data_IF_310502348009
#
_entry.id   IF_310502348009
#
_cell.length_a   1.000
_cell.length_b   1.000
_cell.length_c   1.000
_cell.angle_alpha   90.00
_cell.angle_beta   90.00
_cell.angle_gamma   90.00
#
_symmetry.space_group_name_H-M   'P 1'
#
loop_
_entity.id
_entity.type
_entity.pdbx_description
1 polymer ?
#
# COMPACT_ATOMS: atom_id res chain seq x y z
N UNK A 1 -27.35 70.62 -9.88
CA UNK A 1 -28.03 71.27 -8.76
C UNK A 1 -27.75 70.83 -8.07
N UNK A 2 -26.90 70.98 -6.87
CA UNK A 2 -27.10 71.92 -5.49
C UNK A 2 -27.50 71.23 -4.79
N UNK A 3 -26.87 71.07 -3.90
CA UNK A 3 -26.93 71.66 -2.28
C UNK A 3 -27.59 71.54 -1.46
N UNK A 4 -27.30 70.76 0.09
CA UNK A 4 -26.98 71.78 1.12
C UNK A 4 -27.72 71.43 1.96
N UNK A 5 -27.44 71.13 3.36
CA UNK A 5 -28.35 71.64 4.61
C UNK A 5 -29.01 70.65 5.35
N UNK A 6 -28.02 70.07 6.73
CA UNK A 6 -28.09 71.56 7.36
C UNK A 6 -29.02 71.34 8.78
N UNK A 7 -29.32 70.71 9.89
CA UNK A 7 -29.33 71.24 11.31
C UNK A 7 -30.40 70.63 12.51
N UNK A 8 -29.86 69.96 13.28
CA UNK A 8 -29.76 70.91 14.55
C UNK A 8 -30.97 70.92 15.07
N UNK A 9 -31.54 70.57 16.59
CA UNK A 9 -31.09 71.22 17.69
C UNK A 9 -31.48 70.33 19.20
N UNK A 10 -30.44 70.47 19.95
CA UNK A 10 -31.11 70.50 21.77
C UNK A 10 -31.58 69.54 22.29
N UNK A 11 -31.68 69.01 23.43
CA UNK A 11 -31.78 70.11 24.46
C UNK A 11 -31.12 68.56 25.98
N UNK A 12 -30.02 68.94 26.34
CA UNK A 12 -29.55 69.46 27.75
C UNK A 12 -29.89 68.33 28.88
N UNK A 13 -28.96 67.89 29.32
CA UNK A 13 -28.62 68.12 30.93
C UNK A 13 -29.29 67.74 32.12
N UNK A 14 -28.44 67.53 33.23
CA UNK A 14 -28.23 67.44 34.82
C UNK A 14 -28.64 66.42 35.21
N UNK A 15 -27.64 65.34 35.77
CA UNK A 15 -27.08 65.60 37.00
C UNK A 15 -26.29 64.49 37.78
N UNK A 16 -25.16 64.75 37.92
CA UNK A 16 -24.61 64.75 39.52
C UNK A 16 -24.46 63.44 39.91
N UNK A 17 -23.45 63.36 40.48
CA UNK A 17 -22.30 63.95 41.27
C UNK A 17 -21.28 62.12 42.51
N UNK A 18 -20.01 62.30 41.81
CA UNK A 18 -19.00 62.03 42.63
C UNK A 18 -19.07 61.07 43.70
N UNK A 19 -18.25 59.58 43.40
CA UNK A 19 -17.37 59.01 44.20
C UNK A 19 -16.22 58.79 44.13
N UNK A 20 -14.98 59.42 44.83
CA UNK A 20 -13.86 59.74 44.39
C UNK A 20 -12.87 58.25 44.36
N UNK A 21 -12.06 57.85 43.40
CA UNK A 21 -11.50 57.36 43.06
C UNK A 21 -9.98 57.69 44.24
N UNK A 22 -9.25 57.26 45.26
CA UNK A 22 -8.23 57.49 46.06
C UNK A 22 -7.26 56.59 45.59
N UNK A 23 -5.97 56.88 45.03
CA UNK A 23 -4.50 56.61 44.58
C UNK A 23 -4.32 56.29 46.23
N UNK A 24 -3.64 55.27 45.69
CA UNK A 24 -2.64 54.22 46.84
C UNK A 24 -1.46 54.36 46.09
N UNK A 25 0.11 55.00 46.36
CA UNK A 25 1.29 55.08 46.40
C UNK A 25 1.34 53.35 46.81
N UNK A 26 2.78 52.95 46.01
CA UNK A 26 3.22 52.35 46.27
C UNK A 26 4.47 52.64 47.65
N UNK A 27 4.85 51.65 48.26
CA UNK A 27 6.26 51.97 48.93
C UNK A 27 7.11 50.58 48.70
N UNK A 28 8.47 51.30 47.86
CA UNK A 28 9.89 51.00 47.61
C UNK A 28 10.01 49.46 48.00
N UNK A 29 10.74 48.80 46.80
CA UNK A 29 11.66 47.53 47.21
C UNK A 29 12.94 48.07 47.88
N UNK A 30 12.76 46.95 49.01
CA UNK A 30 14.39 46.49 49.41
C UNK A 30 14.60 45.50 50.97
N UNK A 31 14.46 45.03 50.19
CA UNK A 31 15.36 43.38 51.06
C UNK A 31 15.29 42.11 50.85
N UNK A 32 15.73 41.74 49.82
CA UNK A 32 15.83 40.28 49.99
C UNK A 32 17.23 40.08 48.97
N UNK A 33 18.36 39.65 50.09
CA UNK A 33 19.63 39.04 49.83
C UNK A 33 19.44 37.62 49.17
N UNK A 34 20.24 37.53 47.64
CA UNK A 34 19.71 36.41 46.78
C UNK A 34 20.86 35.63 47.84
N UNK A 35 20.19 34.00 47.96
CA UNK A 35 20.57 32.93 48.43
C UNK A 35 21.29 31.95 47.49
N UNK A 36 22.70 32.12 46.85
CA UNK A 36 23.12 31.58 45.88
C UNK A 36 23.20 30.39 46.30
N UNK A 37 22.18 29.75 46.14
CA UNK A 37 22.38 28.12 46.10
C UNK A 37 23.10 27.45 44.89
N UNK A 38 24.48 27.65 45.26
CA UNK A 38 25.70 26.72 44.25
C UNK A 38 25.57 25.30 44.41
N UNK A 39 24.81 25.11 43.47
CA UNK A 39 24.42 23.46 42.42
C UNK A 39 25.94 23.39 42.13
N UNK A 40 26.53 23.03 42.77
CA UNK A 40 28.22 22.33 42.01
C UNK A 40 27.74 21.06 42.27
N UNK A 41 26.90 20.41 41.05
CA UNK A 41 26.89 19.32 40.61
C UNK A 41 27.73 18.86 39.45
N UNK A 42 28.42 18.11 39.84
CA UNK A 42 29.68 17.59 38.66
C UNK A 42 28.43 16.88 37.36
N UNK A 43 28.72 17.75 36.35
CA UNK A 43 28.59 16.91 35.10
C UNK A 43 29.97 16.23 35.05
N UNK A 44 29.76 15.30 34.91
CA UNK A 44 30.94 13.76 34.89
C UNK A 44 30.20 14.14 33.37
N UNK A 45 31.09 13.69 32.12
CA UNK A 45 30.71 13.23 31.06
C UNK A 45 30.20 12.18 30.36
N UNK A 46 28.83 12.41 30.77
CA UNK A 46 27.81 10.94 30.64
C UNK A 46 28.71 10.41 29.32
N UNK A 47 30.11 9.06 28.95
CA UNK A 47 30.51 8.36 28.26
C UNK A 47 29.52 7.89 27.21
N UNK A 48 29.44 9.30 26.14
CA UNK A 48 28.95 8.97 24.62
C UNK A 48 29.08 7.64 24.37
N UNK A 49 28.50 6.23 25.16
CA UNK A 49 28.74 4.84 24.75
C UNK A 49 27.52 5.20 23.25
N UNK A 50 28.83 5.25 22.04
CA UNK A 50 28.42 5.19 20.84
C UNK A 50 27.44 3.80 20.32
N UNK A 51 26.14 4.30 20.40
CA UNK A 51 25.05 3.62 20.58
C UNK A 51 24.86 2.97 18.89
N UNK A 52 25.31 1.98 18.42
CA UNK A 52 25.62 1.28 17.06
C UNK A 52 24.24 1.25 16.71
N UNK A 53 24.21 2.32 15.74
CA UNK A 53 22.33 2.49 14.81
C UNK A 53 22.06 1.10 14.71
N UNK A 54 21.60 0.56 15.40
CA UNK A 54 20.51 -0.41 15.26
C UNK A 54 19.67 -0.34 14.19
N UNK A 55 19.92 -1.16 13.13
CA UNK A 55 19.31 -1.01 11.99
C UNK A 55 17.74 -1.03 12.05
N UNK A 56 16.92 -0.24 11.71
CA UNK A 56 15.93 -0.21 11.74
C UNK A 56 14.95 -1.20 11.11
N UNK A 57 14.38 -2.09 12.51
CA UNK A 57 13.81 -3.09 11.96
C UNK A 57 12.27 -3.58 10.95
N UNK A 58 12.10 -2.19 10.47
CA UNK A 58 11.14 -1.83 9.48
C UNK A 58 11.64 -2.60 7.75
N UNK A 59 13.01 -2.18 7.75
CA UNK A 59 13.52 -3.12 6.78
C UNK A 59 13.54 -4.42 5.99
N UNK A 60 13.54 -5.52 7.84
CA UNK A 60 13.17 -7.21 7.61
C UNK A 60 11.76 -7.02 7.20
N UNK A 61 10.92 -6.14 7.87
CA UNK A 61 9.62 -6.33 7.13
C UNK A 61 9.58 -5.83 5.78
N UNK A 62 9.98 -5.08 5.01
CA UNK A 62 10.00 -5.18 3.96
C UNK A 62 10.96 -6.08 3.36
N UNK A 63 11.61 -6.62 3.84
CA UNK A 63 12.25 -8.09 3.29
C UNK A 63 11.53 -9.28 3.26
N UNK A 64 10.97 -9.63 4.65
CA UNK A 64 9.71 -10.52 4.79
C UNK A 64 8.09 -10.40 3.55
N UNK A 65 7.84 -9.08 3.17
CA UNK A 65 7.00 -8.48 2.65
C UNK A 65 7.47 -9.18 0.80
N UNK A 66 8.22 -8.69 0.44
CA UNK A 66 9.16 -8.83 -0.75
C UNK A 66 9.00 -10.35 -0.92
N UNK A 67 9.66 -11.21 -0.27
CA UNK A 67 9.39 -12.69 0.07
C UNK A 67 8.29 -13.27 -0.27
N UNK A 68 7.53 -13.02 0.41
CA UNK A 68 5.65 -12.99 0.50
C UNK A 68 5.35 -13.31 -0.77
N UNK A 69 5.39 -12.14 -1.15
CA UNK A 69 4.91 -11.63 -2.46
C UNK A 69 5.41 -12.07 -3.49
N UNK A 70 6.55 -11.52 -3.63
CA UNK A 70 7.25 -12.59 -4.13
C UNK A 70 7.16 -13.98 -4.87
N UNK A 71 7.53 -14.87 -3.93
CA UNK A 71 7.40 -15.91 -3.61
C UNK A 71 5.78 -16.28 -3.79
N UNK A 72 4.77 -16.16 -3.15
CA UNK A 72 3.81 -16.89 -2.67
C UNK A 72 2.45 -16.03 -3.71
N UNK A 73 2.71 -14.53 -3.77
CA UNK A 73 2.14 -14.03 -4.21
C UNK A 73 1.70 -14.09 -5.72
N UNK A 74 3.29 -14.12 -6.64
CA UNK A 74 3.12 -14.41 -7.74
C UNK A 74 2.77 -15.46 -8.00
N UNK A 75 2.91 -16.80 -7.68
CA UNK A 75 2.45 -18.16 -7.64
C UNK A 75 1.35 -17.91 -8.24
N UNK A 76 0.31 -18.19 -6.95
CA UNK A 76 -1.31 -17.63 -7.09
C UNK A 76 -1.64 -17.04 -7.81
N UNK A 77 -0.92 -15.47 -8.16
CA UNK A 77 -1.72 -14.32 -9.33
C UNK A 77 -1.20 -14.99 -10.66
N UNK A 78 0.15 -15.96 -10.81
CA UNK A 78 0.54 -15.42 -12.46
C UNK A 78 0.76 -17.45 -12.66
N UNK A 79 1.32 -17.74 -11.41
CA UNK A 79 1.19 -19.62 -11.81
C UNK A 79 0.08 -19.96 -12.22
N UNK A 80 -1.39 -19.65 -12.36
CA UNK A 80 -2.37 -20.31 -12.80
C UNK A 80 -2.25 -20.55 -13.92
N UNK A 81 -2.27 -19.37 -14.73
CA UNK A 81 -1.82 -19.55 -16.45
C UNK A 81 -0.86 -21.26 -16.86
N UNK A 82 0.02 -21.58 -16.28
CA UNK A 82 0.53 -23.01 -15.91
C UNK A 82 -0.41 -23.89 -15.69
N UNK A 83 -1.19 -23.67 -14.59
CA UNK A 83 -2.34 -24.93 -14.52
C UNK A 83 -3.40 -24.92 -15.45
N UNK A 84 -3.34 -24.15 -15.67
CA UNK A 84 -4.65 -23.89 -16.83
C UNK A 84 -4.63 -25.06 -18.03
N UNK A 85 -3.80 -25.40 -18.75
CA UNK A 85 -3.89 -26.30 -19.85
C UNK A 85 -3.64 -28.10 -18.84
N UNK A 86 -2.88 -27.94 -18.05
CA UNK A 86 -3.04 -29.09 -17.42
C UNK A 86 -4.25 -29.79 -16.70
N UNK A 87 -4.50 -29.12 -16.17
CA UNK A 87 -5.92 -29.90 -15.38
C UNK A 87 -7.27 -29.28 -16.09
N UNK A 88 -7.22 -28.40 -17.28
CA UNK A 88 -8.46 -28.86 -18.25
C UNK A 88 -8.05 -30.09 -18.83
N UNK A 89 -6.97 -30.35 -19.57
CA UNK A 89 -6.77 -31.90 -19.90
C UNK A 89 -7.02 -33.31 -18.82
N UNK A 90 -6.36 -33.23 -17.95
CA UNK A 90 -6.56 -34.27 -17.33
C UNK A 90 -8.14 -34.54 -16.47
N UNK A 91 -8.87 -33.30 -16.23
CA UNK A 91 -10.23 -33.12 -15.83
C UNK A 91 -11.50 -33.33 -17.34
N UNK A 92 -10.81 -33.06 -18.42
CA UNK A 92 -11.38 -33.16 -19.88
C UNK A 92 -12.23 -31.94 -19.41
N UNK A 93 -12.15 -30.86 -18.95
CA UNK A 93 -12.73 -29.67 -19.27
C UNK A 93 -12.89 -28.49 -20.29
N UNK A 94 -13.60 -28.08 -20.47
CA UNK A 94 -13.74 -26.71 -21.64
C UNK A 94 -12.80 -25.98 -21.41
N UNK A 95 -12.64 -25.06 -21.80
CA UNK A 95 -11.87 -23.78 -21.50
C UNK A 95 -12.65 -22.64 -20.96
N UNK A 96 -13.98 -22.78 -20.81
CA UNK A 96 -14.56 -21.84 -20.17
C UNK A 96 -14.82 -22.30 -18.29
N UNK A 97 -14.56 -24.02 -18.46
CA UNK A 97 -14.91 -24.42 -17.13
C UNK A 97 -13.64 -24.42 -16.23
N UNK A 98 -12.79 -24.42 -16.94
CA UNK A 98 -11.36 -24.69 -16.62
C UNK A 98 -10.77 -22.87 -16.43
N UNK A 99 -11.57 -21.98 -16.68
CA UNK A 99 -11.37 -20.43 -16.50
C UNK A 99 -12.49 -19.63 -15.26
N UNK A 100 -13.45 -20.76 -15.00
CA UNK A 100 -14.45 -20.07 -14.11
C UNK A 100 -13.74 -19.85 -12.87
N UNK A 101 -13.38 -21.36 -12.21
CA UNK A 101 -12.48 -20.67 -10.55
C UNK A 101 -12.00 -19.93 -10.46
N UNK A 102 -11.26 -19.94 -11.60
CA UNK A 102 -10.32 -18.36 -11.77
C UNK A 102 -11.14 -17.20 -11.42
N UNK A 103 -11.87 -16.83 -12.12
CA UNK A 103 -12.50 -15.78 -12.48
C UNK A 103 -13.34 -14.97 -11.42
N UNK A 104 -14.37 -16.49 -10.80
CA UNK A 104 -14.52 -16.56 -9.39
C UNK A 104 -14.27 -15.96 -8.53
N UNK A 105 -12.65 -16.40 -8.55
CA UNK A 105 -11.30 -16.01 -7.48
C UNK A 105 -11.36 -15.12 -7.38
N UNK A 106 -11.20 -13.91 -8.72
CA UNK A 106 -11.00 -12.53 -8.60
C UNK A 106 -12.07 -11.87 -7.92
N UNK A 107 -13.39 -12.45 -8.22
CA UNK A 107 -14.60 -11.29 -8.07
C UNK A 107 -14.72 -11.69 -6.57
N UNK A 108 -14.19 -12.77 -6.03
CA UNK A 108 -14.42 -13.30 -4.20
C UNK A 108 -12.96 -12.15 -3.60
N UNK A 109 -11.93 -12.16 -4.38
CA UNK A 109 -10.84 -11.41 -3.97
C UNK A 109 -11.28 -9.72 -3.56
N UNK A 110 -12.14 -9.24 -4.62
CA UNK A 110 -12.73 -7.99 -4.46
C UNK A 110 -14.00 -7.94 -3.33
N UNK A 111 -14.76 -8.49 -3.45
CA UNK A 111 -15.30 -8.88 -2.31
C UNK A 111 -15.23 -8.74 -0.67
N UNK A 112 -14.06 -9.75 -0.83
CA UNK A 112 -13.37 -9.79 0.27
C UNK A 112 -12.41 -9.23 1.15
N UNK A 113 -11.87 -8.20 0.03
CA UNK A 113 -11.25 -7.10 0.63
C UNK A 113 -11.51 -5.96 1.64
N UNK A 114 -12.73 -5.33 1.70
CA UNK A 114 -13.21 -4.64 2.74
C UNK A 114 -13.31 -5.64 4.15
N UNK A 115 -13.36 -6.77 4.29
CA UNK A 115 -13.27 -7.82 4.89
C UNK A 115 -11.90 -8.37 5.85
N UNK A 116 -11.39 -8.88 4.33
CA UNK A 116 -9.70 -8.76 4.63
C UNK A 116 -9.21 -7.63 5.19
N UNK A 117 -9.23 -6.27 5.36
CA UNK A 117 -8.67 -5.37 5.55
C UNK A 117 -9.29 -5.62 7.40
N UNK A 118 -10.88 -5.46 7.94
CA UNK A 118 -11.14 -5.14 8.52
C UNK A 118 -10.55 -6.16 9.70
N UNK A 119 -10.49 -7.22 9.14
CA UNK A 119 -9.75 -8.46 9.87
C UNK A 119 -7.81 -8.14 9.99
N UNK A 120 -7.30 -7.42 9.43
CA UNK A 120 -5.71 -6.84 9.46
C UNK A 120 -6.19 -6.02 10.74
N UNK A 121 -6.83 -4.88 11.03
CA UNK A 121 -7.10 -4.31 11.55
C UNK A 121 -7.27 -4.68 12.82
N UNK A 122 -8.39 -5.61 13.21
CA UNK A 122 -8.78 -6.67 14.42
C UNK A 122 -7.74 -7.37 14.93
N UNK A 123 -7.23 -8.28 13.91
CA UNK A 123 -6.05 -9.38 14.51
C UNK A 123 -4.81 -9.35 14.01
N UNK A 124 -4.60 -8.05 13.65
CA UNK A 124 -2.93 -7.95 13.33
C UNK A 124 -2.34 -8.82 11.79
N UNK A 125 -1.40 -7.86 11.49
CA UNK A 125 -1.17 -8.91 10.19
C UNK A 125 -0.23 -10.17 10.32
N UNK A 126 0.44 -10.28 11.54
CA UNK A 126 1.04 -11.46 12.10
C UNK A 126 0.32 -12.51 11.73
N UNK A 127 -1.00 -12.82 12.41
CA UNK A 127 -2.15 -13.40 12.54
C UNK A 127 -2.61 -14.52 11.23
N UNK A 128 -2.85 -13.24 10.21
CA UNK A 128 -3.69 -13.17 9.32
C UNK A 128 -2.35 -13.75 7.72
N UNK A 129 -1.53 -13.27 8.03
CA UNK A 129 -0.68 -13.97 7.03
C UNK A 129 -0.38 -15.10 7.41
N UNK A 130 -0.22 -15.64 8.61
CA UNK A 130 0.11 -16.93 8.99
C UNK A 130 -1.22 -17.94 8.49
N UNK A 131 -2.24 -17.61 9.41
CA UNK A 131 -3.63 -18.57 8.70
C UNK A 131 -3.55 -18.34 7.26
N UNK A 132 -3.55 -17.32 6.82
CA UNK A 132 -3.93 -17.54 5.07
C UNK A 132 -2.86 -18.06 4.85
N UNK A 133 -1.61 -18.11 5.11
CA UNK A 133 -0.36 -19.06 3.81
C UNK A 133 -0.44 -20.40 4.46
N UNK A 134 -0.87 -20.96 5.78
CA UNK A 134 -1.06 -22.04 5.97
C UNK A 134 -2.50 -22.39 4.81
N UNK A 135 -3.47 -21.88 5.21
CA UNK A 135 -4.89 -22.40 4.72
C UNK A 135 -3.99 -22.29 2.66
N UNK A 136 -3.72 -21.79 2.61
CA UNK A 136 -2.80 -21.71 0.71
C UNK A 136 -2.14 -22.78 0.51
N UNK A 137 -1.40 -23.09 1.67
CA UNK A 137 -0.16 -24.09 0.77
C UNK A 137 -0.99 -25.38 1.66
N UNK A 138 -2.05 -25.83 2.41
CA UNK A 138 -2.67 -26.60 2.75
C UNK A 138 -3.75 -27.06 1.87
N UNK A 139 -4.69 -25.62 0.91
CA UNK A 139 -5.27 -25.86 0.16
C UNK A 139 -4.80 -26.39 -1.40
N UNK A 140 -3.40 -25.58 -1.65
CA UNK A 140 -2.45 -26.61 -3.15
C UNK A 140 -2.39 -27.82 -2.54
N UNK A 141 -1.73 -28.17 -1.37
CA UNK A 141 -1.58 -29.88 -1.10
C UNK A 141 -3.11 -30.40 -1.27
N UNK A 142 -4.14 -30.20 -0.70
CA UNK A 142 -5.16 -31.16 -0.95
C UNK A 142 -5.65 -30.82 -2.65
N UNK A 143 -5.66 -29.49 -3.23
CA UNK A 143 -5.88 -29.48 -4.69
C UNK A 143 -4.85 -30.42 -5.55
N UNK A 144 -3.62 -30.89 -4.86
CA UNK A 144 -2.67 -32.15 -6.37
C UNK A 144 -3.57 -33.52 -5.35
N UNK A 145 -4.72 -33.88 -4.91
CA UNK A 145 -5.22 -35.07 -4.77
C UNK A 145 -6.52 -35.09 -5.19
N UNK A 146 -7.20 -33.88 -6.09
CA UNK A 146 -8.89 -33.64 -6.52
C UNK A 146 -8.16 -34.35 -8.14
N UNK A 147 -9.75 -35.28 -8.27
CA UNK A 147 -9.21 -35.72 -9.46
C UNK A 147 -10.94 -35.36 -10.30
N UNK A 148 -11.80 -34.65 -9.61
CA UNK A 148 -13.23 -34.05 -9.88
C UNK A 148 -13.07 -32.44 -9.84
N UNK A 149 -13.91 -31.80 -10.98
CA UNK A 149 -13.88 -30.47 -11.37
C UNK A 149 -14.57 -29.89 -9.89
N UNK A 150 -15.42 -30.37 -9.28
CA UNK A 150 -16.43 -30.35 -7.65
C UNK A 150 -15.37 -29.64 -6.76
N UNK A 151 -14.16 -31.01 -6.78
CA UNK A 151 -13.38 -30.81 -5.54
C UNK A 151 -12.59 -29.98 -5.99
N UNK A 152 -11.67 -29.53 -7.21
CA UNK A 152 -11.35 -28.84 -7.45
C UNK A 152 -11.97 -27.06 -7.15
N UNK A 153 -12.77 -26.94 -7.92
CA UNK A 153 -13.60 -25.43 -7.66
C UNK A 153 -13.65 -24.95 -5.92
N UNK A 154 -14.02 -26.25 -5.33
CA UNK A 154 -14.30 -25.76 -3.87
C UNK A 154 -12.97 -25.26 -3.04
N UNK A 155 -12.21 -26.33 -3.38
CA UNK A 155 -10.58 -26.34 -2.71
C UNK A 155 -9.94 -24.93 -3.55
N UNK A 156 -9.82 -24.54 -4.67
CA UNK A 156 -9.40 -23.25 -5.17
C UNK A 156 -10.28 -22.14 -4.31
N UNK A 157 -11.91 -21.80 -4.13
CA UNK A 157 -12.65 -20.94 -3.86
C UNK A 157 -12.38 -20.97 -2.53
N UNK A 158 -12.81 -21.65 -1.58
CA UNK A 158 -12.72 -21.62 -0.50
C UNK A 158 -11.94 -21.63 0.65
N UNK A 159 -10.67 -22.54 0.46
CA UNK A 159 -9.27 -22.97 0.69
C UNK A 159 -8.13 -22.41 0.22
N UNK A 160 -8.31 -22.13 -1.21
CA UNK A 160 -6.26 -21.30 -1.74
C UNK A 160 -6.95 -19.55 -1.75
N UNK A 161 -8.36 -19.25 -2.42
CA UNK A 161 -8.32 -18.09 -2.83
C UNK A 161 -8.40 -17.25 -1.47
N UNK A 162 -9.34 -17.94 -0.64
CA UNK A 162 -9.90 -17.05 0.80
C UNK A 162 -8.57 -16.70 1.40
N UNK A 163 -7.33 -17.48 1.57
CA UNK A 163 -6.25 -17.83 1.98
C UNK A 163 -5.09 -16.56 1.58
N UNK A 164 -5.32 -16.80 0.17
CA UNK A 164 -4.36 -15.73 -0.41
C UNK A 164 -4.65 -14.32 -0.16
N UNK A 165 -6.18 -13.92 -0.61
CA UNK A 165 -6.46 -12.63 0.14
C UNK A 165 -6.61 -12.02 1.57
N UNK A 166 -6.05 -12.91 2.48
CA UNK A 166 -5.66 -12.54 3.38
C UNK A 166 -3.92 -11.95 3.90
N UNK A 167 -3.46 -12.88 3.20
CA UNK A 167 -1.87 -12.91 3.65
C UNK A 167 -1.00 -12.49 2.56
N UNK A 168 -1.15 -11.94 1.07
CA UNK A 168 0.09 -11.72 0.55
C UNK A 168 -0.21 -10.27 0.00
N UNK A 169 -0.75 -9.95 -0.74
CA UNK A 169 -0.31 -8.32 -1.41
C UNK A 169 -1.22 -7.69 -0.07
N UNK A 170 -2.40 -7.52 0.05
CA UNK A 170 -2.82 -7.07 1.18
C UNK A 170 -2.43 -7.00 2.76
N UNK A 171 -2.05 -8.07 3.31
CA UNK A 171 -1.34 -8.15 4.56
C UNK A 171 -0.43 -7.15 4.47
N UNK A 172 0.92 -7.50 3.70
CA UNK A 172 2.09 -7.31 3.09
C UNK A 172 2.05 -5.72 2.97
N UNK A 173 1.20 -5.02 2.28
CA UNK A 173 0.98 -3.48 2.07
C UNK A 173 0.51 -2.77 3.20
N UNK A 174 -0.27 -3.35 4.45
CA UNK A 174 -0.45 -3.30 5.28
C UNK A 174 -0.04 -3.06 6.30
N UNK A 175 1.59 -4.11 6.48
CA UNK A 175 2.48 -4.00 6.71
C UNK A 175 3.68 -2.82 6.72
N UNK A 176 3.46 -2.65 5.40
CA UNK A 176 4.44 -1.69 5.33
C UNK A 176 3.96 0.28 5.64
N UNK A 177 2.85 0.24 5.26
CA UNK A 177 2.23 1.26 5.47
C UNK A 177 2.27 1.71 6.88
N UNK A 178 2.14 1.15 7.91
CA UNK A 178 2.53 0.35 9.34
C UNK A 178 3.58 1.18 9.43
N UNK A 179 4.77 0.75 9.22
CA UNK A 179 6.26 0.82 9.35
C UNK A 179 6.81 1.72 8.93
N UNK A 180 6.25 2.41 7.89
CA UNK A 180 7.30 3.45 7.01
C UNK A 180 6.45 4.34 6.98
N UNK A 181 6.38 5.79 6.95
CA UNK A 181 5.89 6.80 6.35
C UNK A 181 6.07 7.93 5.69
N UNK A 182 7.81 8.03 5.78
CA UNK A 182 8.36 8.96 4.69
C UNK A 182 9.17 8.10 3.48
N UNK A 183 9.53 7.00 4.20
CA UNK A 183 10.07 5.99 3.07
C UNK A 183 8.90 5.16 2.09
N UNK A 184 7.47 5.42 2.82
CA UNK A 184 6.71 4.20 2.07
C UNK A 184 6.56 3.85 0.39
N UNK A 185 7.14 5.31 -0.07
CA UNK A 185 7.07 4.59 -1.74
C UNK A 185 8.44 3.97 -2.02
N UNK A 186 9.47 3.94 -1.52
CA UNK A 186 10.28 3.29 -1.68
C UNK A 186 10.08 1.54 -1.35
N UNK A 187 9.47 1.36 -0.08
CA UNK A 187 9.33 0.29 0.45
C UNK A 187 8.24 -0.32 -0.37
N UNK A 188 6.59 0.45 -0.30
CA UNK A 188 6.41 -0.08 -1.75
C UNK A 188 6.60 -0.85 -2.62
N UNK A 189 7.16 0.14 -3.47
CA UNK A 189 8.17 -0.24 -4.76
C UNK A 189 8.99 -1.41 -4.69
N UNK A 190 10.01 -1.60 -3.51
CA UNK A 190 10.61 -2.83 -3.16
C UNK A 190 9.48 -4.25 -3.28
N UNK A 191 8.65 -4.11 -3.04
CA UNK A 191 7.19 -5.11 -2.96
C UNK A 191 6.96 -5.64 -4.04
N UNK A 192 6.27 -4.52 -4.70
CA UNK A 192 6.04 -4.60 -6.06
C UNK A 192 6.95 -5.08 -7.05
N UNK A 193 8.12 -4.53 -7.02
CA UNK A 193 9.44 -5.07 -7.76
C UNK A 193 9.47 -6.68 -7.43
N UNK A 194 9.29 -6.89 -6.47
CA UNK A 194 10.05 -8.46 -5.54
C UNK A 194 8.55 -9.33 -6.32
N UNK A 195 7.21 -8.61 -6.28
CA UNK A 195 6.07 -9.55 -6.72
C UNK A 195 6.09 -9.83 -8.00
N UNK A 196 6.62 -8.54 -9.28
CA UNK A 196 7.29 -8.77 -10.90
C UNK A 196 8.40 -9.92 -10.45
N UNK A 197 9.33 -9.26 -10.04
CA UNK A 197 10.91 -10.63 -10.57
C UNK A 197 10.32 -12.10 -9.87
N UNK A 198 9.43 -12.24 -8.63
CA UNK A 198 9.16 -13.89 -8.16
C UNK A 198 8.41 -14.41 -9.56
N UNK A 199 7.58 -13.51 -9.80
CA UNK A 199 6.39 -14.01 -11.43
C UNK A 199 7.48 -14.55 -12.33
N UNK A 200 8.32 -13.82 -12.65
CA UNK A 200 10.23 -13.65 -13.85
C UNK A 200 10.49 -15.09 -13.46
N UNK A 201 10.58 -15.27 -12.10
CA UNK A 201 11.41 -16.61 -11.81
C UNK A 201 10.38 -17.88 -11.66
N UNK A 202 9.20 -17.72 -10.93
CA UNK A 202 8.62 -18.73 -10.13
C UNK A 202 7.26 -19.20 -11.26
N UNK A 203 7.10 -18.62 -12.07
CA UNK A 203 6.44 -19.20 -13.01
C UNK A 203 6.76 -20.29 -14.29
N UNK A 204 8.27 -20.05 -14.75
CA UNK A 204 8.80 -20.92 -15.39
C UNK A 204 9.53 -22.11 -14.38
N UNK A 205 10.00 -22.13 -13.40
CA UNK A 205 9.83 -23.02 -12.53
C UNK A 205 8.94 -23.65 -12.81
N UNK A 206 7.82 -23.37 -11.76
CA UNK A 206 6.28 -23.76 -12.03
C UNK A 206 6.00 -24.66 -13.09
N UNK A 207 6.55 -24.22 -14.23
CA UNK A 207 6.30 -24.80 -15.83
C UNK A 207 7.24 -26.11 -16.15
N UNK A 208 8.40 -26.03 -15.64
CA UNK A 208 9.32 -27.06 -15.58
C UNK A 208 8.33 -28.11 -15.30
N UNK A 209 8.63 -28.15 -13.60
CA UNK A 209 7.86 -28.79 -12.79
C UNK A 209 6.42 -29.41 -13.22
N UNK A 210 5.73 -28.80 -13.56
CA UNK A 210 4.59 -29.36 -14.79
C UNK A 210 4.74 -30.25 -15.65
N UNK A 211 5.40 -29.49 -16.64
CA UNK A 211 6.12 -30.39 -17.38
C UNK A 211 6.92 -31.46 -17.30
N UNK A 212 7.56 -31.87 -16.48
CA UNK A 212 8.23 -33.56 -15.59
C UNK A 212 7.50 -34.15 -14.78
N UNK A 213 6.72 -33.68 -14.14
CA UNK A 213 6.01 -34.31 -12.98
C UNK A 213 4.79 -34.75 -12.59
N UNK A 214 4.01 -33.58 -13.48
CA UNK A 214 2.71 -33.14 -13.40
C UNK A 214 2.02 -32.26 -12.83
N UNK A 215 0.75 -31.72 -13.19
CA UNK A 215 0.50 -30.22 -12.40
C UNK A 215 -0.05 -30.74 -10.65
N UNK A 216 0.02 -31.81 -10.56
CA UNK A 216 -0.84 -32.72 -9.72
C UNK A 216 0.67 -32.52 -8.43
N UNK A 217 1.63 -32.94 -8.80
CA UNK A 217 3.21 -33.26 -8.13
C UNK A 217 3.38 -31.69 -8.20
N UNK A 218 3.50 -30.84 -8.87
CA UNK A 218 3.28 -29.36 -9.08
C UNK A 218 2.73 -28.72 -7.91
N UNK A 219 1.38 -28.74 -7.90
CA UNK A 219 0.63 -28.56 -6.67
C UNK A 219 1.08 -28.70 -5.56
N UNK A 220 1.18 -30.22 -4.77
CA UNK A 220 2.02 -30.07 -4.11
C UNK A 220 3.12 -29.35 -3.62
N UNK A 221 4.23 -29.76 -4.40
CA UNK A 221 5.26 -28.95 -3.81
C UNK A 221 5.22 -27.25 -3.88
N UNK A 222 4.05 -26.25 -4.41
CA UNK A 222 3.47 -25.42 -4.20
C UNK A 222 3.34 -25.18 -2.62
N UNK A 223 1.99 -25.91 -2.38
CA UNK A 223 1.90 -26.01 -1.08
C UNK A 223 2.46 -26.46 -0.26
N UNK A 224 3.81 -27.54 -0.05
CA UNK A 224 4.70 -27.45 0.56
C UNK A 224 6.02 -26.23 0.77
N UNK A 225 5.92 -25.60 -0.31
CA UNK A 225 6.91 -24.62 -0.53
C UNK A 225 6.32 -23.65 0.56
N UNK A 226 5.43 -23.21 0.26
CA UNK A 226 3.89 -22.11 0.99
C UNK A 226 4.37 -22.82 2.61
N UNK A 227 4.20 -23.71 3.20
CA UNK A 227 4.52 -23.86 3.81
C UNK A 227 5.53 -23.74 4.97
N UNK A 228 6.98 -24.86 4.34
CA UNK A 228 7.75 -24.35 4.43
C UNK A 228 8.80 -23.20 4.76
N UNK A 229 8.85 -22.03 3.54
CA UNK A 229 9.59 -21.42 3.61
C UNK A 229 8.49 -19.76 3.75
N UNK A 230 7.38 -19.71 3.36
CA UNK A 230 6.38 -18.60 3.61
C UNK A 230 6.13 -18.37 4.59
N UNK A 231 5.41 -19.41 5.15
CA UNK A 231 4.65 -20.05 6.89
C UNK A 231 5.83 -19.10 7.72
N UNK A 232 6.86 -19.57 7.84
CA UNK A 232 8.17 -19.40 9.00
C UNK A 232 8.10 -17.41 8.66
N UNK A 233 7.99 -17.04 7.80
CA UNK A 233 8.69 -15.53 7.42
C UNK A 233 7.37 -15.18 7.82
N UNK A 234 5.50 -15.15 8.25
CA UNK A 234 5.17 -14.92 9.04
C UNK A 234 5.76 -14.48 10.54
N UNK A 235 6.89 -14.97 11.43
CA UNK A 235 7.20 -14.27 12.14
C UNK A 235 7.92 -13.23 12.82
N UNK A 236 8.16 -13.01 11.51
CA UNK A 236 8.88 -11.57 11.24
C UNK A 236 8.01 -10.67 11.37
N UNK A 237 7.04 -11.07 10.95
CA UNK A 237 5.93 -9.81 11.29
C UNK A 237 5.54 -9.27 12.61
N UNK A 238 5.54 -8.02 12.86
CA UNK A 238 5.40 -7.28 14.26
C UNK A 238 3.89 -6.39 14.35
N UNK A 239 3.21 -6.16 15.18
CA UNK A 239 2.29 -5.61 15.51
C UNK A 239 2.49 -4.23 14.60
N UNK A 240 3.00 -3.31 15.41
CA UNK A 240 3.39 -2.29 14.79
C UNK A 240 4.87 -1.88 14.95
N UNK A 241 5.52 -0.63 14.24
CA UNK A 241 6.73 -0.46 15.10
C UNK A 241 6.46 0.41 16.49
N UNK A 242 5.22 1.04 17.42
CA UNK A 242 5.47 0.85 18.74
C UNK A 242 5.30 -0.64 19.59
N UNK A 243 4.93 -1.25 19.09
CA UNK A 243 5.00 -2.60 19.54
C UNK A 243 6.02 -3.14 20.48
N UNK A 244 6.93 -2.21 19.54
CA UNK A 244 8.73 -2.40 19.60
C UNK A 244 9.62 -1.25 20.48
N UNK A 245 8.62 -0.21 20.23
CA UNK A 245 9.29 0.87 21.06
C UNK A 245 9.89 1.77 20.12
N UNK A 246 8.92 1.83 19.19
CA UNK A 246 9.93 2.57 18.30
C UNK A 246 8.42 3.49 16.98
N UNK A 247 8.40 4.55 16.86
CA UNK A 247 7.48 5.28 16.01
C UNK A 247 8.21 4.53 14.52
N UNK A 248 7.14 4.93 13.64
CA UNK A 248 7.29 4.95 11.88
C UNK A 248 8.60 5.78 11.55
N UNK A 249 9.35 4.77 10.48
CA UNK A 249 10.52 4.89 10.41
C UNK A 249 11.87 5.05 10.99
N UNK A 250 11.54 4.60 12.03
CA UNK A 250 12.39 4.41 13.76
C UNK A 250 12.90 6.24 14.26
N UNK A 251 11.74 6.77 14.36
CA UNK A 251 11.76 7.73 14.94
C UNK A 251 11.12 7.31 16.47
N UNK A 252 11.81 8.28 17.32
CA UNK A 252 11.86 8.33 18.62
C UNK A 252 10.07 8.04 19.20
N UNK A 253 9.58 7.05 20.09
CA UNK A 253 8.28 7.73 20.16
C UNK A 253 7.75 8.84 20.81
N UNK A 254 7.09 9.35 20.29
CA UNK A 254 6.52 10.58 20.96
C UNK A 254 5.88 10.65 22.16
N UNK A 255 6.63 10.72 23.60
CA UNK A 255 6.03 10.67 24.49
C UNK A 255 4.59 11.68 24.56
N UNK A 256 3.57 10.17 24.71
CA UNK A 256 2.22 10.69 25.03
C UNK A 256 2.47 11.58 26.37
N UNK A 257 2.42 13.08 26.04
CA UNK A 257 2.46 13.53 26.95
C UNK A 257 1.57 13.04 28.86
N UNK A 258 2.18 12.59 29.37
CA UNK A 258 1.14 12.15 30.93
C UNK A 258 0.57 13.07 31.36
N UNK A 259 -0.70 12.21 30.99
CA UNK A 259 -1.89 13.03 31.87
C UNK A 259 -1.96 13.68 33.07
N UNK A 260 -1.88 15.02 33.05
CA UNK A 260 -1.86 15.87 34.14
C UNK A 260 -3.48 15.77 34.47
N UNK A 261 -3.97 15.54 35.16
CA UNK A 261 -5.31 14.79 35.60
C UNK A 261 -5.60 16.29 36.39
N UNK A 262 -5.42 17.45 35.90
CA UNK A 262 -6.18 18.94 36.25
C UNK A 262 -6.87 20.01 35.83
N UNK A 263 -6.61 19.78 34.92
CA UNK A 263 -7.10 20.68 33.50
C UNK A 263 -8.39 20.16 32.70
N UNK A 264 -9.26 20.28 33.31
CA UNK A 264 -10.66 20.48 32.51
C UNK A 264 -10.58 21.23 31.50
N UNK A 265 -9.61 21.42 30.75
CA UNK A 265 -10.04 22.32 29.07
C UNK A 265 -9.69 21.67 27.80
N UNK A 266 -10.61 21.06 26.86
CA UNK A 266 -10.92 20.86 25.97
C UNK A 266 -9.52 20.13 25.39
N UNK A 267 -9.10 19.06 25.39
CA UNK A 267 -8.51 17.55 24.70
C UNK A 267 -8.99 17.35 23.33
N UNK A 268 -8.77 18.43 22.61
CA UNK A 268 -8.92 18.41 21.39
C UNK A 268 -8.06 17.66 20.55
N UNK A 269 -7.88 16.41 20.91
CA UNK A 269 -6.45 15.31 20.59
C UNK A 269 -7.41 13.92 20.16
N UNK A 270 -7.72 14.02 18.89
CA UNK A 270 -7.95 13.07 17.87
C UNK A 270 -7.43 13.41 17.13
N UNK A 271 -6.66 13.05 16.24
CA UNK A 271 -5.40 12.56 15.14
C UNK A 271 -6.48 11.89 14.29
N UNK A 272 -7.74 12.38 13.85
CA UNK A 272 -9.00 11.69 13.05
C UNK A 272 -8.78 10.35 13.07
N UNK A 273 -8.95 9.47 12.76
CA UNK A 273 -8.77 7.77 13.09
C UNK A 273 -10.22 7.74 12.51
N UNK A 274 -10.22 8.40 11.26
CA UNK A 274 -11.53 8.20 10.32
C UNK A 274 -12.34 6.30 10.65
N UNK A 275 -13.48 6.22 11.35
CA UNK A 275 -13.86 4.75 11.06
C UNK A 275 -14.23 4.54 9.21
N UNK A 276 -14.03 3.33 9.12
CA UNK A 276 -14.69 2.98 7.98
C UNK A 276 -16.01 3.85 7.13
N UNK A 277 -16.90 3.64 8.16
CA UNK A 277 -18.16 4.05 7.62
C UNK A 277 -18.00 5.55 7.34
N UNK A 278 -17.46 6.23 8.23
CA UNK A 278 -17.04 7.61 7.88
C UNK A 278 -16.51 7.92 6.67
N UNK A 279 -15.36 7.50 6.37
CA UNK A 279 -14.59 7.20 5.27
C UNK A 279 -15.62 7.09 4.13
N UNK A 280 -16.10 6.39 3.94
CA UNK A 280 -17.29 6.10 2.69
C UNK A 280 -18.06 6.92 2.35
N UNK A 281 -18.54 8.04 3.29
CA UNK A 281 -19.50 9.04 3.14
C UNK A 281 -18.75 10.20 2.85
N UNK A 282 -17.56 10.15 2.87
CA UNK A 282 -16.41 11.45 2.10
C UNK A 282 -16.68 11.57 0.84
N UNK A 283 -16.78 12.18 -0.31
CA UNK A 283 -16.23 12.72 -1.60
C UNK A 283 -15.07 12.22 -1.89
N UNK A 284 -14.11 12.17 -1.33
CA UNK A 284 -12.60 11.49 -1.63
C UNK A 284 -12.49 10.32 -1.57
N UNK A 285 -13.06 9.91 -0.74
CA UNK A 285 -13.37 7.99 -0.81
C UNK A 285 -13.80 7.78 -2.38
N UNK A 286 -15.03 8.39 -2.86
CA UNK A 286 -15.52 8.06 -4.22
C UNK A 286 -14.50 8.57 -5.35
N UNK A 287 -14.59 9.96 -5.10
CA UNK A 287 -13.36 9.99 -6.58
C UNK A 287 -12.05 9.42 -6.46
N UNK A 288 -11.54 8.36 -5.16
CA UNK A 288 -10.43 7.66 -5.22
C UNK A 288 -10.67 6.48 -5.77
N UNK A 289 -11.97 6.00 -5.51
CA UNK A 289 -12.61 4.79 -5.91
C UNK A 289 -13.25 4.67 -7.15
N UNK A 290 -13.42 5.92 -7.90
CA UNK A 290 -13.91 5.93 -9.29
C UNK A 290 -12.39 6.19 -10.13
N UNK A 291 -11.63 6.87 -9.33
CA UNK A 291 -10.41 7.17 -10.63
C UNK A 291 -9.89 5.60 -10.32
N UNK A 292 -9.35 5.03 -9.51
CA UNK A 292 -9.26 3.69 -9.59
C UNK A 292 -9.89 3.11 -10.31
N UNK A 293 -10.87 2.82 -10.49
CA UNK A 293 -11.93 1.81 -11.31
C UNK A 293 -11.32 2.19 -12.91
N UNK A 294 -11.44 3.78 -13.10
CA UNK A 294 -11.31 4.12 -14.44
C UNK A 294 -9.81 3.73 -14.76
N UNK A 295 -9.33 3.67 -14.33
CA UNK A 295 -7.52 3.42 -14.21
C UNK A 295 -7.51 2.06 -14.55
N UNK A 296 -7.76 1.03 -13.70
CA UNK A 296 -7.78 -0.20 -13.82
C UNK A 296 -7.82 -1.02 -15.39
N UNK A 297 -9.95 0.02 -15.76
CA UNK A 297 -10.46 -0.57 -17.30
C UNK A 297 -9.44 -0.40 -17.75
N UNK A 298 -8.92 0.87 -18.06
CA UNK A 298 -8.44 1.65 -19.65
C UNK A 298 -7.17 0.35 -19.57
N UNK A 299 -6.08 0.33 -18.27
CA UNK A 299 -5.11 -0.46 -17.60
C UNK A 299 -4.73 -1.69 -18.37
N UNK A 300 -5.99 -2.70 -18.15
CA UNK A 300 -6.66 -3.84 -18.66
C UNK A 300 -7.19 -4.01 -19.92
N UNK A 301 -7.29 -3.16 -20.30
CA UNK A 301 -8.06 -3.04 -22.21
C UNK A 301 -6.71 -2.81 -22.83
N UNK A 302 -6.01 -2.11 -22.88
CA UNK A 302 -4.52 -1.51 -23.22
C UNK A 302 -3.44 -2.89 -23.18
N UNK A 303 -3.47 -3.58 -22.43
CA UNK A 303 -2.79 -4.54 -21.83
C UNK A 303 -2.95 -5.58 -22.82
N UNK A 304 -4.39 -5.87 -22.44
CA UNK A 304 -4.93 -7.26 -23.46
C UNK A 304 -4.69 -6.85 -25.28
N UNK A 305 -5.06 -5.56 -25.31
CA UNK A 305 -5.19 -4.73 -26.62
C UNK A 305 -3.33 -5.05 -27.47
N UNK A 306 -2.66 -4.72 -26.51
CA UNK A 306 -1.19 -4.34 -26.81
C UNK A 306 -0.81 -5.47 -28.30
N UNK A 307 -0.25 -6.48 -28.20
CA UNK A 307 -0.41 -7.14 -29.54
C UNK A 307 -1.15 -6.73 -30.43
N UNK A 308 -2.63 -6.77 -30.88
CA UNK A 308 -3.41 -6.28 -32.04
C UNK A 308 -2.95 -5.01 -32.38
N UNK A 309 -2.84 -3.80 -31.67
CA UNK A 309 -2.78 -2.89 -31.36
C UNK A 309 -1.43 -2.51 -32.38
N UNK A 310 -0.23 -2.97 -32.31
CA UNK A 310 0.92 -3.14 -33.12
C UNK A 310 1.35 -4.26 -34.41
N UNK A 311 -0.05 -4.79 -34.42
CA UNK A 311 -0.33 -5.47 -35.74
C UNK A 311 -1.23 -4.84 -36.62
N UNK A 312 -2.05 -4.45 -36.07
CA UNK A 312 -2.96 -3.20 -36.46
C UNK A 312 -2.21 -2.01 -37.27
N UNK A 313 -1.13 -2.14 -36.45
CA UNK A 313 -0.37 -0.52 -37.32
C UNK A 313 0.70 -1.05 -37.68
N UNK A 314 0.80 -2.17 -38.44
CA UNK A 314 1.77 -2.93 -39.48
C UNK A 314 2.89 -3.75 -39.09
N UNK A 315 2.90 -3.93 -38.05
CA UNK A 315 4.18 -4.29 -36.94
C UNK A 315 3.76 -6.28 -37.34
N UNK A 316 5.22 -6.98 -37.28
CA UNK A 316 4.92 -8.22 -37.42
C UNK A 316 4.32 -8.56 -35.87
N UNK A 317 3.91 -10.09 -35.34
CA UNK A 317 3.28 -10.74 -34.21
C UNK A 317 4.61 -10.87 -33.48
N UNK A 318 6.22 -11.37 -33.70
CA UNK A 318 7.28 -11.34 -33.33
C UNK A 318 7.77 -9.87 -32.73
N UNK A 319 7.65 -9.00 -33.44
CA UNK A 319 7.93 -7.92 -32.91
C UNK A 319 7.41 -7.23 -31.72
N UNK A 320 6.14 -7.36 -32.09
CA UNK A 320 5.10 -7.07 -31.44
C UNK A 320 5.26 -7.78 -29.81
N UNK A 321 5.41 -9.17 -29.67
CA UNK A 321 5.98 -10.04 -28.57
C UNK A 321 7.18 -9.58 -28.09
N UNK A 322 8.15 -9.13 -28.60
CA UNK A 322 9.53 -8.24 -27.99
C UNK A 322 9.27 -7.32 -27.57
N UNK A 323 8.63 -6.46 -27.99
CA UNK A 323 8.35 -5.47 -27.46
C UNK A 323 7.23 -4.92 -25.73
N UNK A 324 6.61 -6.35 -25.76
CA UNK A 324 6.02 -7.08 -24.48
C UNK A 324 7.17 -6.82 -23.59
N UNK A 325 7.56 -7.90 -24.08
CA UNK A 325 9.05 -8.52 -23.20
C UNK A 325 9.98 -7.27 -22.71
N UNK A 326 10.54 -6.28 -23.79
CA UNK A 326 11.35 -5.29 -23.21
C UNK A 326 10.33 -4.52 -22.20
N UNK A 327 9.14 -4.15 -22.51
CA UNK A 327 8.40 -3.43 -21.59
C UNK A 327 8.23 -3.92 -19.95
N UNK A 328 8.48 -4.94 -20.03
CA UNK A 328 8.35 -5.49 -19.13
C UNK A 328 9.49 -5.50 -18.13
N UNK A 329 10.76 -5.91 -18.70
CA UNK A 329 12.02 -5.61 -18.34
C UNK A 329 12.41 -3.93 -17.53
N UNK A 330 11.58 -3.18 -18.39
CA UNK A 330 12.00 -1.89 -18.83
C UNK A 330 10.92 -1.45 -16.92
N UNK A 331 10.02 -1.94 -16.50
CA UNK A 331 8.65 -1.61 -15.41
C UNK A 331 9.85 -1.76 -14.59
N UNK A 332 10.89 -2.93 -14.23
CA UNK A 332 10.95 -3.14 -12.71
C UNK A 332 12.03 -1.73 -12.09
N UNK A 333 13.10 -1.29 -12.65
CA UNK A 333 13.58 -0.45 -12.65
C UNK A 333 12.94 0.97 -12.70
N UNK A 334 12.01 1.29 -13.26
CA UNK A 334 10.77 2.17 -13.44
C UNK A 334 9.88 1.91 -11.97
N UNK A 335 9.71 1.04 -11.69
CA UNK A 335 8.48 1.08 -10.43
C UNK A 335 9.61 1.57 -8.93
N UNK A 336 10.88 1.19 -9.18
CA UNK A 336 12.10 1.44 -7.98
C UNK A 336 11.95 3.42 -8.08
N UNK A 337 12.44 3.58 -9.11
CA UNK A 337 12.63 4.95 -9.64
C UNK A 337 11.21 5.86 -9.00
N UNK A 338 10.40 5.00 -9.70
CA UNK A 338 8.61 5.99 -9.14
C UNK A 338 8.31 6.08 -7.67
N UNK A 339 8.85 5.13 -7.19
CA UNK A 339 8.59 5.20 -5.98
C UNK A 339 9.92 6.18 -5.14
N UNK A 340 10.85 6.06 -5.26
CA UNK A 340 11.84 6.98 -4.61
C UNK A 340 11.60 8.10 -5.38
N UNK A 341 11.19 8.34 -6.48
CA UNK A 341 10.79 9.74 -6.75
C UNK A 341 9.15 10.55 -6.10
N UNK A 342 8.19 9.71 -5.67
CA UNK A 342 7.44 9.68 -5.22
C UNK A 342 7.51 10.09 -3.44
N UNK A 343 8.50 9.47 -2.88
CA UNK A 343 8.84 10.32 -1.83
C UNK A 343 9.42 11.72 -1.47
N UNK A 344 9.68 12.21 -2.95
CA UNK A 344 10.55 13.56 -3.59
C UNK A 344 9.33 14.54 -3.45
N UNK A 345 8.89 14.09 -4.53
CA UNK A 345 8.02 15.11 -5.14
C UNK A 345 6.65 15.33 -4.75
N UNK A 346 6.02 14.80 -3.53
CA UNK A 346 4.76 14.20 -3.13
C UNK A 346 3.97 13.39 -3.94
N UNK A 347 3.22 12.10 -3.20
CA UNK A 347 2.57 11.16 -4.16
C UNK A 347 1.85 11.56 -4.77
N UNK A 348 1.13 12.69 -5.03
CA UNK A 348 -0.47 13.61 -5.40
C UNK A 348 0.04 14.12 -6.47
N UNK A 349 0.92 14.68 -7.04
CA UNK A 349 1.71 15.43 -7.83
C UNK A 349 2.01 14.35 -8.93
N UNK A 350 2.47 12.96 -8.48
CA UNK A 350 3.50 11.93 -9.22
C UNK A 350 2.13 11.39 -9.82
N UNK A 351 1.54 10.97 -9.26
CA UNK A 351 0.44 10.19 -9.31
C UNK A 351 -0.67 11.21 -10.41
N UNK A 352 -0.74 12.59 -10.65
CA UNK A 352 -1.41 13.56 -11.34
C UNK A 352 -0.27 13.97 -12.81
N UNK A 353 1.36 13.21 -12.15
CA UNK A 353 1.63 13.08 -13.59
C UNK A 353 1.65 12.51 -14.40
N UNK A 354 1.92 11.13 -13.53
CA UNK A 354 1.47 9.86 -14.30
C UNK A 354 -0.22 9.63 -15.31
N UNK A 355 -0.43 9.70 -14.86
CA UNK A 355 -2.35 9.91 -15.23
C UNK A 355 -2.23 11.08 -16.73
N UNK A 356 -1.47 11.93 -16.45
CA UNK A 356 -1.34 13.00 -17.89
C UNK A 356 -0.31 12.49 -18.64
N UNK A 357 0.95 12.04 -18.46
CA UNK A 357 1.77 11.42 -19.45
C UNK A 357 0.67 9.87 -19.86
N UNK A 358 0.00 9.34 -19.51
CA UNK A 358 -0.97 7.94 -19.95
C UNK A 358 -2.02 8.58 -20.76
N UNK A 359 -2.73 9.43 -20.37
CA UNK A 359 -3.68 9.96 -21.58
C UNK A 359 -2.90 10.60 -22.55
N UNK A 360 -1.48 11.67 -22.57
CA UNK A 360 -0.98 11.60 -23.47
C UNK A 360 -0.63 10.34 -24.58
N UNK A 361 -0.44 9.77 -23.99
CA UNK A 361 0.32 7.85 -24.57
C UNK A 361 -0.75 8.02 -25.86
N UNK A 362 -1.75 7.51 -24.53
CA UNK A 362 -3.21 7.33 -25.75
C UNK A 362 -3.45 8.05 -27.33
N UNK A 363 -3.22 9.43 -26.53
CA UNK A 363 -3.74 10.61 -27.88
C UNK A 363 -2.67 10.32 -29.03
N UNK A 364 -0.96 9.96 -28.84
CA UNK A 364 0.20 10.54 -29.16
C UNK A 364 0.13 9.01 -30.31
N UNK A 365 -0.20 7.89 -29.33
CA UNK A 365 -0.35 6.47 -30.06
C UNK A 365 -1.41 6.43 -31.61
N UNK A 366 -2.61 7.27 -32.07
CA UNK A 366 -2.98 7.51 -33.08
C UNK A 366 -2.07 8.23 -33.93
N UNK A 367 -1.37 8.88 -33.92
CA UNK A 367 -0.60 9.79 -34.72
C UNK A 367 0.81 9.10 -35.00
N UNK A 368 0.82 7.86 -34.15
CA UNK A 368 2.16 7.63 -34.23
C UNK A 368 2.42 6.15 -34.60
N UNK A 369 3.67 6.09 -36.11
CA UNK A 369 3.51 4.60 -37.18
C UNK A 369 5.15 4.19 -36.38
N UNK A 370 5.01 3.01 -36.74
CA UNK A 370 6.61 2.41 -36.36
C UNK A 370 7.00 1.94 -34.72
N UNK A 371 8.04 0.21 -34.57
CA UNK A 371 7.20 -0.15 -33.24
C UNK A 371 8.42 0.79 -32.34
N UNK A 372 9.38 1.68 -32.60
CA UNK A 372 9.98 2.16 -31.54
C UNK A 372 9.28 3.53 -30.71
N UNK A 373 8.83 4.11 -31.80
CA UNK A 373 7.66 5.00 -31.72
C UNK A 373 6.58 4.73 -31.00
N UNK A 374 5.76 3.64 -31.66
CA UNK A 374 5.25 3.11 -30.22
C UNK A 374 5.52 2.90 -29.18
N UNK A 375 6.65 1.90 -28.92
CA UNK A 375 7.30 1.41 -27.61
C UNK A 375 7.44 3.13 -26.56
N UNK A 376 8.19 3.58 -27.06
CA UNK A 376 7.94 4.74 -26.35
C UNK A 376 6.88 5.34 -25.71
N UNK A 377 5.95 5.65 -26.47
CA UNK A 377 4.69 6.06 -25.86
C UNK A 377 3.90 4.93 -25.41
N UNK A 378 3.88 3.65 -25.35
CA UNK A 378 3.56 2.45 -24.32
C UNK A 378 4.10 2.78 -23.10
N UNK A 379 5.65 2.90 -23.06
CA UNK A 379 6.59 3.09 -22.34
C UNK A 379 6.23 4.42 -20.84
N UNK A 380 5.67 5.68 -21.67
CA UNK A 380 4.76 6.82 -21.04
C UNK A 380 3.12 6.15 -20.06
N UNK A 381 3.27 5.33 -20.87
CA UNK A 381 1.95 4.08 -20.52
C UNK A 381 1.95 3.55 -19.16
N UNK A 382 3.17 2.99 -19.32
CA UNK A 382 3.86 2.19 -18.12
C UNK A 382 4.09 2.99 -16.71
N UNK A 383 3.93 3.89 -16.98
CA UNK A 383 3.87 4.98 -15.90
C UNK A 383 2.55 4.80 -14.65
N UNK A 384 1.72 4.22 -15.20
CA UNK A 384 0.12 3.78 -14.74
C UNK A 384 0.05 2.48 -13.99
N UNK A 385 1.05 1.86 -14.08
CA UNK A 385 1.42 0.62 -13.38
C UNK A 385 2.31 0.77 -12.12
N UNK A 386 2.80 1.89 -11.93
CA UNK A 386 3.45 2.28 -10.46
C UNK A 386 2.99 2.97 -9.53
#
# INVERSE_FOLDING_TARGET
MSVHGKNTHDDVTKFGNDRKYRHVRSPRKNDQKPIYVTNSQNQTPSNSTKTRKKRFYGWNIVLASALTNGFGGSIHWQGFTVFFIPISQSLGLTAAQTAMPFALSRAENGLTGPITGWLLDRYGVRRLMLIGTIMTGVGYVWLSQTSTFLAFLLVYLFVISLGSSTSFMQASTTAINTWFSRHRGVAMSINSAAFRLGGAFMVPLLSVAVLRWGWETAALWVGVGMLVFIAPLAFVFKRSPESIGVGPDGDPLKESKSYDKNNQGEIQDSEDEWTAKQAIRTRAFWTLALGTLLRMSVHGTIFVHFVPILVWKGESQQMAANLIGLLALCSVPMILFFGWLSDRIGRQRLLGGCYISAGSSLLLLNVVDGPWPIFTVLLLFAGTEI
#
